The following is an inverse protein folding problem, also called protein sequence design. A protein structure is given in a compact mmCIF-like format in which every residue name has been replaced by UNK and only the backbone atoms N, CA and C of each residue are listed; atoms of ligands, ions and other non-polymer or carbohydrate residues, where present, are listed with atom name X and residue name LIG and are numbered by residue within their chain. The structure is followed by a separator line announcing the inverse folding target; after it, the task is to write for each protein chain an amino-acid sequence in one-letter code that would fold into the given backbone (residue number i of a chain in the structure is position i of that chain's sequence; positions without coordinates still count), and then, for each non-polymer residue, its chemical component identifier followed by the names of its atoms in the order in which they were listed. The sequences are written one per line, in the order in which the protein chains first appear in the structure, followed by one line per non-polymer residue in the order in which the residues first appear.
data_IF_749661111567
#
_entry.id   IF_749661111567
#
_cell.length_a   1.000
_cell.length_b   1.000
_cell.length_c   1.000
_cell.angle_alpha   90.00
_cell.angle_beta   90.00
_cell.angle_gamma   90.00
#
_symmetry.space_group_name_H-M   'P 1'
#
loop_
_entity.id
_entity.type
_entity.pdbx_description
1 polymer ?
#
# COMPACT_ATOMS: atom_id res chain seq x y z
N UNK A 1 -46.52 66.71 14.11
CA UNK A 1 -47.16 65.86 12.54
C UNK A 1 -45.63 65.57 11.92
N UNK A 2 -44.68 65.56 12.43
CA UNK A 2 -43.15 65.32 11.93
C UNK A 2 -42.03 64.46 12.33
N UNK A 3 -42.41 63.90 13.80
CA UNK A 3 -41.52 63.12 14.23
C UNK A 3 -41.65 61.34 13.77
N UNK A 4 -42.78 60.82 13.58
CA UNK A 4 -43.12 59.85 13.10
C UNK A 4 -42.56 59.26 11.70
N UNK A 5 -42.28 60.40 10.49
CA UNK A 5 -41.68 60.60 9.52
C UNK A 5 -40.04 59.89 9.44
N UNK A 6 -39.20 60.22 10.39
CA UNK A 6 -38.10 60.19 10.32
C UNK A 6 -37.78 58.60 11.09
N UNK A 7 -38.58 58.09 11.69
CA UNK A 7 -39.14 56.52 12.12
C UNK A 7 -39.72 55.76 11.02
N UNK A 8 -40.19 55.84 10.11
CA UNK A 8 -40.49 55.24 8.61
C UNK A 8 -39.15 55.10 7.79
N UNK A 9 -38.23 56.28 7.94
CA UNK A 9 -37.50 56.30 6.97
C UNK A 9 -36.69 55.58 7.36
N UNK A 10 -35.90 54.99 8.81
CA UNK A 10 -35.09 53.48 9.35
C UNK A 10 -35.22 52.54 9.39
N UNK A 11 -36.36 52.59 9.28
CA UNK A 11 -37.13 51.00 8.92
C UNK A 11 -37.11 50.42 7.48
N UNK A 12 -37.12 51.11 7.03
CA UNK A 12 -36.55 50.92 5.21
C UNK A 12 -35.82 50.63 5.01
N UNK A 13 -34.40 50.87 5.43
CA UNK A 13 -33.17 50.81 4.87
C UNK A 13 -32.63 49.36 5.77
N UNK A 14 -33.49 48.81 6.97
CA UNK A 14 -33.36 47.40 7.52
C UNK A 14 -33.71 46.65 6.78
N UNK A 15 -34.16 46.48 5.50
CA UNK A 15 -34.96 45.89 4.81
C UNK A 15 -33.86 44.86 3.72
N UNK A 16 -32.84 45.92 3.16
CA UNK A 16 -32.21 45.42 2.56
C UNK A 16 -30.86 44.86 2.35
N UNK A 17 -30.48 44.17 3.65
CA UNK A 17 -29.71 43.10 4.14
C UNK A 17 -30.06 41.95 3.72
N UNK A 18 -30.51 41.34 2.65
CA UNK A 18 -30.37 39.91 1.79
C UNK A 18 -29.29 39.86 2.21
N UNK A 19 -28.96 38.38 3.15
CA UNK A 19 -27.80 37.53 3.17
C UNK A 19 -27.65 37.54 1.59
N UNK A 20 -26.42 37.82 0.56
CA UNK A 20 -26.18 37.24 -0.66
C UNK A 20 -25.78 35.51 -0.45
N UNK A 21 -26.29 34.62 0.04
CA UNK A 21 -25.40 33.51 0.21
C UNK A 21 -24.80 33.76 -1.08
N UNK A 22 -23.48 33.23 -1.43
CA UNK A 22 -22.79 33.27 -2.43
C UNK A 22 -23.25 31.72 -2.82
N UNK A 23 -23.91 31.16 -3.60
CA UNK A 23 -23.73 30.46 -4.20
C UNK A 23 -22.31 29.77 -4.46
N UNK A 24 -21.79 29.11 -3.96
CA UNK A 24 -20.44 28.41 -4.57
C UNK A 24 -21.16 27.87 -5.67
N UNK A 25 -21.09 28.26 -7.32
CA UNK A 25 -21.32 27.74 -8.50
C UNK A 25 -20.58 25.97 -8.15
N UNK A 26 -21.31 25.32 -7.81
CA UNK A 26 -21.15 23.63 -8.16
C UNK A 26 -19.98 23.69 -9.56
N UNK A 27 -18.93 23.14 -9.38
CA UNK A 27 -18.38 23.45 -10.69
C UNK A 27 -18.94 22.02 -11.18
N UNK A 28 -19.59 22.14 -12.59
CA UNK A 28 -20.26 21.00 -13.47
C UNK A 28 -18.65 19.93 -13.50
N UNK A 29 -19.35 18.70 -13.09
CA UNK A 29 -18.47 17.62 -13.40
C UNK A 29 -18.29 17.33 -15.20
N UNK A 30 -16.80 17.36 -15.31
CA UNK A 30 -16.27 16.87 -16.71
C UNK A 30 -16.49 15.44 -16.82
N UNK A 31 -15.79 15.19 -18.02
CA UNK A 31 -15.58 13.68 -18.42
C UNK A 31 -14.14 13.51 -17.77
N UNK A 32 -13.20 14.28 -17.82
CA UNK A 32 -11.72 14.60 -16.60
C UNK A 32 -11.81 14.48 -15.84
N UNK A 33 -13.11 15.03 -15.36
CA UNK A 33 -12.97 15.03 -13.79
C UNK A 33 -13.02 13.39 -12.97
N UNK A 34 -14.06 12.67 -14.11
CA UNK A 34 -14.42 10.67 -14.01
C UNK A 34 -13.21 10.18 -14.14
N UNK A 35 -12.28 10.46 -15.12
CA UNK A 35 -11.46 9.91 -15.36
C UNK A 35 -9.56 9.99 -13.68
N UNK A 36 -10.00 11.21 -13.15
CA UNK A 36 -9.11 11.35 -11.91
C UNK A 36 -9.77 11.25 -10.71
N UNK A 37 -10.95 10.82 -10.55
CA UNK A 37 -11.69 10.17 -9.24
C UNK A 37 -11.25 9.16 -8.88
N UNK A 38 -10.50 8.90 -7.98
CA UNK A 38 -9.94 7.87 -6.69
C UNK A 38 -10.85 7.35 -5.73
N UNK A 39 -11.28 6.05 -5.92
CA UNK A 39 -11.76 5.38 -4.95
C UNK A 39 -10.55 4.10 -4.18
N UNK A 40 -11.54 4.16 -2.89
CA UNK A 40 -10.55 3.80 -2.31
C UNK A 40 -10.72 1.78 -2.18
N UNK A 41 -10.03 1.05 -2.78
CA UNK A 41 -10.23 -0.28 -3.45
C UNK A 41 -9.92 -1.58 -2.34
N UNK A 42 -8.96 -0.70 -1.24
CA UNK A 42 -8.58 -1.55 -0.27
C UNK A 42 -7.94 -0.90 1.24
N UNK A 43 -8.08 -0.95 2.32
CA UNK A 43 -7.71 -0.37 3.21
C UNK A 43 -7.53 -1.79 4.49
N UNK A 44 -7.21 -1.43 5.81
CA UNK A 44 -6.66 -2.05 6.35
C UNK A 44 -5.97 -0.92 7.85
N UNK A 45 -6.40 -1.57 8.97
CA UNK A 45 -5.66 -0.66 10.41
C UNK A 45 -5.08 -1.97 11.05
N UNK A 46 -3.68 -1.04 11.30
CA UNK A 46 -2.82 -1.51 12.44
C UNK A 46 -3.70 -2.38 13.62
N UNK A 47 -2.69 -3.43 13.72
CA UNK A 47 -3.47 -4.79 14.99
C UNK A 47 -3.66 -3.32 16.54
N UNK A 48 -2.29 -2.37 16.69
CA UNK A 48 -2.36 -1.66 17.77
C UNK A 48 -3.28 -0.16 17.19
N UNK A 49 -4.36 -0.18 16.35
CA UNK A 49 -5.01 1.19 16.20
C UNK A 49 -4.51 2.67 15.81
N UNK A 50 -2.97 2.44 15.25
CA UNK A 50 -2.06 3.88 15.69
C UNK A 50 -1.76 4.28 14.39
N UNK A 51 -2.54 3.51 12.93
CA UNK A 51 -1.87 3.28 11.58
C UNK A 51 -2.89 2.60 10.93
N UNK A 52 -2.96 3.25 9.77
CA UNK A 52 -4.49 3.44 8.79
C UNK A 52 -3.66 3.35 7.00
N UNK A 53 -3.63 2.14 6.41
CA UNK A 53 -2.99 1.97 4.83
C UNK A 53 -4.68 1.87 4.06
N UNK A 54 -4.77 3.02 2.71
CA UNK A 54 -5.41 2.62 2.29
C UNK A 54 -4.88 2.69 0.93
N UNK A 55 -5.58 1.91 -0.09
CA UNK A 55 -5.18 1.66 -1.60
C UNK A 55 -6.33 2.74 -2.36
N UNK A 56 -5.43 4.07 -2.85
CA UNK A 56 -6.39 4.16 -3.84
C UNK A 56 -6.42 4.08 -5.17
N UNK A 57 -7.16 3.82 -6.34
CA UNK A 57 -7.53 3.89 -7.65
C UNK A 57 -7.71 4.72 -7.96
N UNK A 58 -7.28 5.68 -9.50
CA UNK A 58 -7.77 6.18 -10.16
C UNK A 58 -8.61 5.68 -11.53
N UNK A 59 -9.56 5.88 -12.21
CA UNK A 59 -10.18 4.52 -13.13
C UNK A 59 -9.01 4.45 -14.13
N UNK A 60 -8.33 5.42 -14.40
CA UNK A 60 -6.91 4.92 -15.47
C UNK A 60 -5.77 5.80 -14.92
N UNK A 61 -4.90 4.82 -14.74
CA UNK A 61 -3.52 5.17 -14.03
C UNK A 61 -3.16 4.41 -12.90
N UNK A 62 -1.79 4.67 -12.22
CA UNK A 62 -1.54 3.46 -10.86
C UNK A 62 -2.21 4.06 -9.71
N UNK A 63 -2.19 2.83 -9.52
CA UNK A 63 -2.82 3.03 -8.01
C UNK A 63 -1.86 3.69 -6.84
N UNK A 64 -2.28 3.80 -5.75
CA UNK A 64 -1.18 4.56 -4.59
C UNK A 64 -1.89 4.55 -3.37
N UNK A 65 -0.97 3.65 -2.61
CA UNK A 65 -0.90 3.10 -1.37
C UNK A 65 -0.43 4.61 0.02
N UNK A 66 -1.29 5.13 0.58
CA UNK A 66 -0.93 5.71 1.69
C UNK A 66 -1.35 5.44 3.14
N UNK A 67 -0.08 5.67 3.83
CA UNK A 67 -0.55 5.60 5.28
C UNK A 67 -0.48 6.58 6.01
N UNK A 68 -1.48 6.53 7.03
CA UNK A 68 -2.22 7.49 7.95
C UNK A 68 -1.55 7.19 9.55
N UNK A 69 -1.53 8.24 10.05
CA UNK A 69 -1.66 8.11 11.33
C UNK A 69 -2.85 8.05 11.96
N UNK A 70 -3.61 7.56 13.24
CA UNK A 70 -4.96 7.46 13.29
C UNK A 70 -5.57 8.82 13.61
N UNK A 71 -4.63 9.99 13.78
CA UNK A 71 -4.67 11.56 13.79
C UNK A 71 -5.29 11.75 12.15
N UNK A 72 -5.23 10.90 11.33
CA UNK A 72 -5.59 11.83 10.13
C UNK A 72 -4.44 12.22 9.37
N UNK A 73 -3.38 12.51 9.93
CA UNK A 73 -1.92 12.97 9.14
C UNK A 73 -1.16 11.73 8.27
N UNK A 74 -1.52 11.93 6.86
CA UNK A 74 -0.76 11.63 6.38
C UNK A 74 1.19 11.41 6.35
N UNK A 75 1.37 10.19 6.26
CA UNK A 75 2.86 9.48 6.96
C UNK A 75 3.78 9.29 5.59
N UNK A 76 3.26 8.66 4.91
CA UNK A 76 3.88 8.02 3.69
C UNK A 76 2.96 7.26 2.44
N UNK A 77 3.61 7.58 1.01
CA UNK A 77 3.38 7.40 0.43
C UNK A 77 3.45 6.47 -1.12
N UNK A 78 2.76 5.91 -1.31
CA UNK A 78 3.47 4.55 -2.52
C UNK A 78 2.77 4.19 -3.73
N UNK A 79 3.66 5.16 -4.67
CA UNK A 79 3.46 4.77 -6.18
C UNK A 79 4.03 4.63 -6.92
N UNK A 80 4.22 3.15 -7.80
CA UNK A 80 2.67 2.88 -8.49
C UNK A 80 2.55 1.71 -7.06
N UNK A 81 1.68 1.62 -6.58
CA UNK A 81 1.56 0.26 -5.79
C UNK A 81 0.31 -0.66 -5.64
N UNK A 82 0.57 -2.00 -5.29
CA UNK A 82 -0.77 -2.80 -5.61
C UNK A 82 -1.39 -3.31 -4.49
N UNK A 83 -0.47 -4.42 -3.82
CA UNK A 83 -0.69 -5.03 -2.44
C UNK A 83 0.04 -4.36 -1.03
N UNK A 84 -0.85 -4.49 0.17
CA UNK A 84 -0.11 -3.75 1.55
C UNK A 84 -0.53 -4.43 2.60
N UNK A 85 0.73 -4.99 3.58
CA UNK A 85 -0.17 -5.45 4.62
C UNK A 85 0.58 -4.41 6.07
N UNK A 86 0.16 -4.72 7.07
CA UNK A 86 0.70 -4.77 8.70
C UNK A 86 1.65 -5.34 8.62
N UNK A 87 2.92 -5.35 9.70
CA UNK A 87 3.13 -6.42 10.38
C UNK A 87 2.79 -6.80 11.54
N UNK A 88 2.99 -7.95 12.21
CA UNK A 88 2.47 -8.38 13.43
C UNK A 88 2.63 -7.37 14.57
N UNK A 89 3.53 -6.71 14.78
CA UNK A 89 3.91 -5.72 15.46
C UNK A 89 3.42 -4.31 15.33
N UNK A 90 2.38 -4.19 14.28
CA UNK A 90 2.33 -2.91 14.02
C UNK A 90 3.65 -1.75 13.21
N UNK A 91 4.16 -2.41 13.34
CA UNK A 91 5.90 -1.48 13.55
C UNK A 91 6.16 -1.09 12.10
N UNK A 92 5.88 -1.80 10.68
CA UNK A 92 6.09 -2.13 9.72
C UNK A 92 4.80 -1.93 8.55
N UNK A 93 4.74 -1.37 7.66
CA UNK A 93 4.30 -1.90 6.32
C UNK A 93 4.81 -2.25 5.37
N UNK A 94 4.28 -3.44 4.66
CA UNK A 94 4.61 -4.46 3.46
C UNK A 94 3.79 -3.49 2.40
N UNK A 95 4.84 -3.35 1.34
CA UNK A 95 4.11 -2.67 0.19
C UNK A 95 4.39 -3.21 -0.82
N UNK A 96 3.95 -3.72 -2.25
CA UNK A 96 4.28 -4.04 -3.24
C UNK A 96 4.32 -3.05 -4.01
N UNK A 97 5.25 -2.66 -4.82
CA UNK A 97 5.21 -1.88 -6.08
C UNK A 97 5.50 -2.29 -7.11
N UNK A 98 4.29 -1.59 -8.11
CA UNK A 98 4.15 -2.45 -9.54
C UNK A 98 5.05 -0.97 -10.11
N UNK A 99 5.17 -1.82 -11.72
CA UNK A 99 5.87 -1.00 -12.98
C UNK A 99 4.38 -0.40 -13.18
N UNK A 100 4.64 1.08 -13.41
CA UNK A 100 3.95 1.96 -13.75
C UNK A 100 2.95 1.47 -14.89
N UNK A 101 1.83 1.87 -15.01
CA UNK A 101 0.77 1.17 -16.11
C UNK A 101 1.68 1.97 -17.80
N UNK A 102 1.80 3.05 -17.59
CA UNK A 102 2.13 3.65 -19.13
C UNK A 102 3.17 2.86 -19.78
N UNK A 103 4.49 2.50 -18.26
CA UNK A 103 5.76 1.87 -18.76
C UNK A 103 5.21 0.00 -19.46
N UNK A 104 4.27 -0.22 -19.04
CA UNK A 104 3.99 -1.36 -19.20
C UNK A 104 3.23 -1.42 -20.43
N UNK A 105 2.20 -0.78 -20.52
CA UNK A 105 1.19 -0.46 -21.74
C UNK A 105 2.77 -0.36 -23.12
N UNK A 106 3.14 0.98 -22.59
CA UNK A 106 4.59 0.87 -23.85
C UNK A 106 5.01 0.00 -24.36
N UNK A 107 5.15 -1.02 -23.17
CA UNK A 107 6.30 -2.11 -23.53
C UNK A 107 5.23 -3.57 -24.16
N UNK A 108 4.41 -3.80 -23.90
CA UNK A 108 3.45 -4.46 -24.78
C UNK A 108 3.31 -3.94 -26.32
N UNK A 109 2.75 -2.69 -26.29
CA UNK A 109 2.21 -2.30 -27.81
C UNK A 109 4.16 -2.51 -28.60
N UNK A 110 5.23 -2.77 -27.76
CA UNK A 110 6.64 -3.02 -28.72
C UNK A 110 6.88 -4.79 -28.25
N UNK A 111 5.82 -4.94 -28.35
CA UNK A 111 6.13 -6.35 -28.09
C UNK A 111 7.30 -7.45 -27.38
N UNK A 112 7.33 -6.49 -26.23
CA UNK A 112 8.37 -6.67 -25.49
C UNK A 112 7.84 -8.45 -24.97
N UNK A 113 9.29 -8.83 -25.03
CA UNK A 113 8.88 -10.55 -24.06
C UNK A 113 8.62 -10.03 -22.89
N UNK A 114 8.36 -11.24 -21.98
CA UNK A 114 7.52 -11.41 -20.70
C UNK A 114 8.83 -11.26 -19.85
N UNK A 115 9.67 -12.56 -20.42
CA UNK A 115 11.29 -12.19 -19.54
C UNK A 115 12.12 -11.29 -19.52
N UNK A 116 12.29 -10.17 -20.18
CA UNK A 116 12.22 -8.86 -20.25
C UNK A 116 11.53 -7.17 -19.69
N UNK A 117 10.22 -7.86 -19.61
CA UNK A 117 9.31 -7.10 -18.43
C UNK A 117 9.82 -6.77 -17.17
N UNK A 118 9.44 -5.34 -16.50
CA UNK A 118 10.20 -5.27 -15.39
C UNK A 118 9.26 -6.16 -14.09
N UNK A 119 9.87 -6.10 -13.66
CA UNK A 119 9.22 -7.17 -12.00
C UNK A 119 8.89 -5.93 -11.31
N UNK A 120 7.97 -6.40 -10.17
CA UNK A 120 7.30 -5.60 -8.69
C UNK A 120 8.40 -5.53 -7.91
N UNK A 121 8.29 -4.54 -6.95
CA UNK A 121 9.73 -3.99 -6.24
C UNK A 121 9.01 -4.18 -4.72
N UNK A 122 9.04 -4.56 -3.78
CA UNK A 122 8.68 -5.30 -2.21
C UNK A 122 9.00 -4.36 -1.60
N UNK A 123 8.58 -2.69 -1.10
CA UNK A 123 9.05 -2.09 -0.30
C UNK A 123 8.66 -2.66 1.52
N UNK A 124 9.73 -2.34 2.48
CA UNK A 124 9.77 -2.56 3.98
C UNK A 124 9.69 -1.39 4.32
N UNK A 125 8.95 -0.76 4.47
CA UNK A 125 8.33 0.57 5.39
C UNK A 125 8.27 0.35 7.05
N UNK A 126 9.06 1.44 7.72
CA UNK A 126 9.08 1.37 8.95
C UNK A 126 8.33 2.33 9.74
N UNK A 127 7.04 2.29 10.55
CA UNK A 127 6.68 3.56 10.78
C UNK A 127 7.87 4.76 11.38
N UNK A 128 8.90 4.42 11.67
CA UNK A 128 9.67 5.18 12.37
C UNK A 128 10.58 5.79 11.05
N UNK A 129 10.30 5.47 9.52
CA UNK A 129 9.99 6.64 8.35
C UNK A 129 11.65 5.79 7.69
N UNK A 130 11.52 4.83 8.25
CA UNK A 130 13.03 3.55 7.13
C UNK A 130 12.61 3.18 6.66
N UNK A 131 12.58 3.21 5.27
CA UNK A 131 12.56 2.31 3.50
C UNK A 131 13.36 1.65 3.20
N UNK A 132 13.44 0.37 3.14
CA UNK A 132 14.30 -0.57 2.65
C UNK A 132 13.21 -0.92 1.45
N UNK A 133 14.11 -1.02 0.48
CA UNK A 133 13.41 -1.85 -1.07
C UNK A 133 14.01 -3.52 -1.94
N UNK A 134 13.17 -4.29 -1.90
CA UNK A 134 13.99 -5.47 -2.55
C UNK A 134 12.96 -5.24 -4.04
N UNK A 135 14.08 -5.43 -5.07
CA UNK A 135 13.77 -5.59 -6.12
C UNK A 135 13.51 -7.20 -6.97
N UNK A 136 12.72 -7.06 -8.09
CA UNK A 136 12.54 -8.03 -8.75
C UNK A 136 11.84 -9.06 -8.25
N UNK A 137 11.46 -8.70 -7.23
CA UNK A 137 9.86 -9.55 -6.10
C UNK A 137 9.11 -10.24 -7.64
N UNK A 138 9.25 -11.97 -6.80
CA UNK A 138 8.31 -12.95 -7.95
C UNK A 138 7.31 -12.86 -6.91
N UNK A 139 7.67 -13.36 -5.62
CA UNK A 139 6.52 -13.51 -4.32
C UNK A 139 6.81 -13.74 -2.97
N UNK A 140 5.76 -13.23 -2.19
CA UNK A 140 6.34 -12.97 -0.59
C UNK A 140 4.61 -13.18 0.22
N UNK A 141 5.38 -13.98 1.50
CA UNK A 141 4.44 -14.39 2.57
C UNK A 141 5.03 -13.11 3.55
N UNK A 142 4.19 -13.00 4.26
CA UNK A 142 4.30 -12.17 6.12
C UNK A 142 4.06 -13.16 6.98
N UNK A 143 4.70 -12.71 8.18
CA UNK A 143 4.16 -13.93 9.28
C UNK A 143 2.91 -13.10 10.13
N UNK A 144 2.26 -13.99 10.13
CA UNK A 144 0.87 -13.45 11.16
C UNK A 144 1.20 -12.80 12.29
N UNK A 145 2.20 -13.90 12.91
CA UNK A 145 2.58 -13.59 14.42
C UNK A 145 3.91 -13.02 14.91
N UNK A 146 4.56 -12.59 13.63
CA UNK A 146 6.31 -12.35 13.95
C UNK A 146 6.70 -11.55 12.78
N UNK A 147 7.25 -10.90 13.12
CA UNK A 147 7.89 -9.60 12.15
C UNK A 147 8.77 -9.93 11.41
N UNK A 148 8.15 -10.97 10.58
CA UNK A 148 9.33 -11.92 9.53
C UNK A 148 8.69 -12.02 8.25
N UNK A 149 9.50 -11.94 6.97
CA UNK A 149 8.91 -12.43 5.85
C UNK A 149 9.66 -12.88 5.28
N UNK A 150 9.06 -14.26 4.28
CA UNK A 150 9.46 -14.49 3.45
C UNK A 150 9.66 -14.31 1.30
N UNK A 151 10.29 -14.38 1.32
CA UNK A 151 9.98 -13.94 -0.32
C UNK A 151 11.00 -14.53 -1.38
N UNK A 152 10.68 -15.24 -2.65
CA UNK A 152 11.44 -14.89 -3.80
C UNK A 152 11.36 -13.48 -4.97
N UNK A 153 12.55 -14.09 -5.89
CA UNK A 153 13.17 -12.96 -6.40
C UNK A 153 13.39 -13.12 -7.39
N UNK A 154 13.30 -12.35 -8.92
CA UNK A 154 13.79 -13.14 -10.16
C UNK A 154 12.33 -14.08 -10.72
N UNK A 155 12.25 -14.10 -11.99
CA UNK A 155 11.72 -14.95 -12.94
C UNK A 155 12.19 -16.34 -12.37
N UNK A 156 13.36 -16.83 -13.14
CA UNK A 156 14.04 -17.91 -12.68
C UNK A 156 14.63 -18.58 -11.46
N UNK A 157 15.30 -17.62 -10.58
CA UNK A 157 15.30 -17.73 -9.36
C UNK A 157 14.54 -18.37 -8.49
N UNK A 158 14.77 -19.64 -7.70
CA UNK A 158 14.21 -20.39 -6.70
C UNK A 158 14.30 -19.88 -5.52
N UNK A 159 15.28 -19.25 -4.98
CA UNK A 159 15.74 -19.21 -3.76
C UNK A 159 15.09 -18.73 -3.16
N UNK A 160 14.62 -18.88 -2.07
CA UNK A 160 13.79 -18.90 -0.59
C UNK A 160 14.76 -17.56 0.25
N UNK A 161 14.29 -16.71 0.40
CA UNK A 161 14.81 -15.14 1.29
C UNK A 161 13.49 -15.36 2.66
N UNK A 162 14.68 -16.04 3.90
CA UNK A 162 13.61 -15.55 4.72
C UNK A 162 14.39 -14.66 5.96
N UNK A 163 13.24 -13.38 5.94
CA UNK A 163 14.30 -11.95 7.19
C UNK A 163 13.07 -11.57 8.11
N UNK A 164 13.99 -11.12 9.11
CA UNK A 164 13.29 -10.29 9.85
C UNK A 164 13.40 -8.84 9.41
N UNK A 165 11.88 -7.98 9.74
CA UNK A 165 10.86 -6.75 8.61
C UNK A 165 12.53 -5.96 9.52
N UNK A 166 13.35 -5.56 10.41
CA UNK A 166 14.20 -5.05 10.78
C UNK A 166 15.70 -5.37 10.08
N UNK A 167 15.55 -6.45 9.62
CA UNK A 167 17.01 -6.70 8.82
C UNK A 167 18.20 -7.51 9.70
N UNK A 168 18.03 -7.61 10.80
CA UNK A 168 18.80 -8.36 11.80
C UNK A 168 19.08 -9.43 11.32
N UNK A 169 18.26 -10.44 11.21
CA UNK A 169 18.52 -11.72 10.85
C UNK A 169 17.83 -12.41 9.32
N UNK A 170 18.78 -12.70 8.57
CA UNK A 170 18.24 -13.66 7.20
C UNK A 170 18.68 -14.53 6.75
N UNK A 171 17.65 -15.64 6.27
CA UNK A 171 18.04 -16.89 6.31
C UNK A 171 17.65 -17.50 4.82
N UNK A 172 18.37 -17.81 3.73
CA UNK A 172 18.57 -18.09 2.41
C UNK A 172 18.06 -19.82 2.29
N UNK A 173 17.28 -20.23 1.00
CA UNK A 173 17.46 -21.53 0.49
C UNK A 173 17.15 -21.94 -0.61
N UNK A 174 18.28 -22.69 -1.18
CA UNK A 174 18.05 -22.39 -2.59
C UNK A 174 17.02 -23.54 -2.67
N UNK A 175 16.24 -23.70 -4.33
CA UNK A 175 15.30 -25.04 -4.95
C UNK A 175 14.08 -24.69 -4.45
N UNK A 176 13.65 -23.78 -3.80
CA UNK A 176 12.28 -24.00 -2.79
C UNK A 176 11.59 -23.51 -4.36
N UNK A 177 10.30 -24.33 -4.32
CA UNK A 177 9.43 -24.35 -4.88
C UNK A 177 7.84 -23.39 -4.29
N UNK A 178 7.69 -24.22 -2.97
CA UNK A 178 6.36 -23.61 -2.33
C UNK A 178 7.00 -23.07 -1.04
N UNK A 179 6.27 -22.05 -0.56
CA UNK A 179 6.54 -21.56 1.00
C UNK A 179 5.54 -21.00 1.63
N UNK A 180 4.95 -21.03 3.37
CA UNK A 180 4.18 -20.58 3.63
C UNK A 180 4.34 -20.25 5.45
N UNK A 181 3.79 -19.37 5.89
CA UNK A 181 3.96 -19.21 7.27
C UNK A 181 2.80 -20.15 8.01
N UNK A 182 3.32 -20.40 9.11
CA UNK A 182 1.99 -21.21 9.63
C UNK A 182 1.10 -20.06 10.47
N UNK A 183 -0.36 -20.06 10.35
CA UNK A 183 -1.13 -19.37 11.07
C UNK A 183 -0.56 -19.56 12.72
N UNK A 184 -0.76 -18.86 13.38
CA UNK A 184 -0.51 -19.00 15.08
C UNK A 184 1.06 -19.27 15.25
N UNK A 185 1.94 -19.31 14.39
CA UNK A 185 2.73 -19.54 15.36
C UNK A 185 4.54 -19.17 14.64
N UNK A 186 4.17 -18.40 13.78
CA UNK A 186 5.85 -17.57 13.35
C UNK A 186 6.58 -18.79 12.27
N UNK A 187 6.26 -20.32 12.44
CA UNK A 187 6.84 -21.07 11.81
C UNK A 187 6.45 -21.05 10.36
N UNK A 188 7.92 -20.87 9.52
CA UNK A 188 7.57 -21.26 8.20
C UNK A 188 8.12 -22.78 7.73
N UNK A 189 6.79 -23.08 6.80
CA UNK A 189 7.19 -24.65 5.89
C UNK A 189 7.68 -24.19 4.16
N UNK A 190 8.06 -24.64 3.91
CA UNK A 190 9.22 -24.53 2.94
C UNK A 190 8.86 -26.16 2.25
N UNK A 191 8.72 -26.10 0.23
CA UNK A 191 9.26 -27.36 0.05
C UNK A 191 10.40 -27.21 -1.11
N UNK A 192 11.32 -28.16 -0.77
CA UNK A 192 12.62 -28.04 -2.04
C UNK A 192 12.84 -29.24 -2.80
N UNK A 193 13.06 -28.44 -3.70
CA UNK A 193 12.65 -29.62 -5.28
C UNK A 193 14.91 -30.11 -5.21
N UNK A 194 15.70 -29.86 -4.52
CA UNK A 194 17.23 -29.92 -4.56
C UNK A 194 17.43 -31.46 -5.11
N UNK A 195 18.27 -31.76 -5.65
CA UNK A 195 18.14 -32.76 -6.59
C UNK A 195 19.07 -33.58 -4.64
N UNK A 196 18.41 -35.23 -4.48
CA UNK A 196 18.90 -35.82 -3.46
C UNK A 196 18.56 -34.92 -1.81
N UNK A 197 17.92 -33.78 -1.86
CA UNK A 197 17.68 -33.33 -0.65
C UNK A 197 15.57 -32.75 -0.80
N UNK A 198 15.25 -33.48 -1.66
CA UNK A 198 13.53 -33.24 -2.06
C UNK A 198 13.16 -33.63 -0.93
N UNK A 199 12.33 -32.35 -0.46
CA UNK A 199 11.34 -33.04 0.95
C UNK A 199 10.30 -31.54 1.16
N UNK A 200 9.76 -31.45 2.69
CA UNK A 200 8.86 -30.59 3.37
C UNK A 200 9.65 -30.63 4.11
N UNK A 201 10.15 -28.95 4.40
CA UNK A 201 10.78 -28.55 5.67
C UNK A 201 10.34 -27.65 6.49
N UNK A 202 10.63 -27.38 7.72
CA UNK A 202 10.22 -26.25 8.71
C UNK A 202 11.24 -25.77 9.29
N UNK A 203 11.21 -24.07 9.26
CA UNK A 203 11.60 -23.17 9.76
C UNK A 203 11.14 -22.45 11.36
N UNK A 204 11.55 -22.57 12.37
CA UNK A 204 11.31 -21.22 13.44
C UNK A 204 12.10 -20.34 13.28
N UNK A 205 12.10 -18.88 12.85
CA UNK A 205 12.93 -18.35 11.76
C UNK A 205 13.20 -17.47 13.20
N UNK A 206 12.89 -17.70 14.74
CA UNK A 206 13.60 -16.82 15.88
C UNK A 206 14.37 -17.55 16.53
N UNK A 207 14.23 -18.95 16.31
CA UNK A 207 15.12 -19.81 17.15
C UNK A 207 16.59 -20.60 15.94
N UNK A 208 16.37 -20.10 14.86
CA UNK A 208 17.11 -20.18 13.40
C UNK A 208 17.82 -21.70 13.48
N UNK A 209 17.00 -22.76 14.43
CA UNK A 209 16.62 -24.17 13.65
C UNK A 209 15.64 -24.75 12.94
N UNK A 210 15.87 -25.74 12.08
CA UNK A 210 14.92 -26.34 11.44
C UNK A 210 14.14 -27.21 12.63
#
# INVERSE_FOLDING_TARGET
MMRHLKYLAFVACLGSLSPAFAQNASKSLTVDDLITWQRITDREISDNGKWVACKMEPWEGDATVYLYAAQGQETATFSPADKFAFSASSGYLVVTQTPGKSTVDSLKILKTKEDKMPMNTLVIYSVAGKKETIDSLKTFKLADEADWIAYQRGRKDSTLYVRSLDGSKTFQFPTVTDFQFAKKSGMLYYTSAAEGEAGIFTLNPEKGSP
#
